data_IF_959417204508
#
_entry.id   IF_959417204508
#
_cell.length_a   1.000
_cell.length_b   1.000
_cell.length_c   1.000
_cell.angle_alpha   90.00
_cell.angle_beta   90.00
_cell.angle_gamma   90.00
#
_symmetry.space_group_name_H-M   'P 1'
#
loop_
_entity.id
_entity.type
_entity.pdbx_description
1 polymer ?
#
# COMPACT_ATOMS: atom_id res chain seq x y z
N UNK A 1 -10.92 -37.84 -11.97
CA UNK A 1 -11.85 -36.72 -13.11
C UNK A 1 -11.85 -35.66 -11.99
N UNK A 2 -10.74 -35.00 -12.11
CA UNK A 2 -11.35 -33.30 -11.63
C UNK A 2 -11.85 -32.52 -12.47
N UNK A 3 -13.38 -32.00 -11.44
CA UNK A 3 -13.67 -30.89 -12.55
C UNK A 3 -13.40 -29.91 -11.95
N UNK A 4 -12.82 -29.40 -13.10
CA UNK A 4 -12.48 -27.69 -13.23
C UNK A 4 -13.80 -27.23 -12.84
N UNK A 5 -13.91 -26.58 -11.76
CA UNK A 5 -15.21 -25.75 -11.84
C UNK A 5 -14.59 -24.28 -12.44
N UNK A 6 -15.11 -24.25 -13.47
CA UNK A 6 -15.35 -22.83 -13.95
C UNK A 6 -16.04 -22.22 -13.44
N UNK A 7 -15.51 -21.33 -12.12
CA UNK A 7 -15.74 -19.92 -11.72
C UNK A 7 -16.21 -18.98 -12.80
N UNK A 8 -18.10 -19.19 -13.09
CA UNK A 8 -18.51 -18.35 -13.87
C UNK A 8 -18.52 -16.92 -13.08
N UNK A 9 -17.67 -16.24 -13.31
CA UNK A 9 -17.28 -14.38 -13.53
C UNK A 9 -18.93 -13.83 -14.19
N UNK A 10 -19.29 -14.53 -14.63
CA UNK A 10 -20.99 -14.05 -15.49
C UNK A 10 -22.28 -13.66 -14.36
N UNK A 11 -22.61 -12.60 -14.63
CA UNK A 11 -23.64 -12.04 -13.75
C UNK A 11 -24.11 -12.11 -12.41
N UNK A 12 -23.47 -10.60 -12.10
CA UNK A 12 -23.90 -10.31 -11.03
C UNK A 12 -23.06 -9.32 -10.50
N UNK A 13 -23.04 -8.06 -11.58
CA UNK A 13 -22.69 -6.71 -11.18
C UNK A 13 -23.02 -5.86 -9.94
N UNK A 14 -22.27 -6.75 -9.23
CA UNK A 14 -22.44 -5.23 -7.75
C UNK A 14 -22.41 -4.08 -8.13
N UNK A 15 -23.14 -3.43 -8.51
CA UNK A 15 -22.96 -1.97 -8.66
C UNK A 15 -22.34 -1.24 -7.89
N UNK A 16 -20.75 -0.94 -7.80
CA UNK A 16 -19.92 -0.45 -6.41
C UNK A 16 -20.95 0.62 -6.98
N UNK A 17 -21.41 1.61 -5.75
CA UNK A 17 -21.88 3.10 -5.94
C UNK A 17 -20.51 4.05 -6.11
N UNK A 18 -20.89 5.05 -7.59
CA UNK A 18 -20.36 6.32 -7.64
C UNK A 18 -20.05 7.33 -6.28
N UNK A 19 -19.02 7.98 -6.28
CA UNK A 19 -19.09 9.09 -5.21
C UNK A 19 -20.37 9.85 -4.81
N UNK A 20 -20.26 10.52 -6.43
CA UNK A 20 -21.50 11.19 -6.82
C UNK A 20 -23.04 10.91 -6.28
N UNK A 21 -23.18 9.62 -6.16
CA UNK A 21 -24.66 8.79 -5.39
C UNK A 21 -24.36 8.22 -3.99
N UNK A 22 -23.17 8.71 -3.56
CA UNK A 22 -22.87 8.57 -1.96
C UNK A 22 -23.73 9.18 -1.31
N UNK A 23 -24.23 8.29 0.18
CA UNK A 23 -25.37 8.76 0.56
C UNK A 23 -24.70 9.76 1.69
N UNK A 24 -23.12 9.33 2.25
CA UNK A 24 -22.52 9.64 3.20
C UNK A 24 -21.07 9.88 3.14
N UNK A 25 -20.42 11.20 3.16
CA UNK A 25 -19.05 11.20 2.98
C UNK A 25 -18.27 10.83 5.02
N UNK A 26 -17.58 10.66 5.09
CA UNK A 26 -16.93 10.31 6.59
C UNK A 26 -16.04 10.93 6.50
N UNK A 27 -14.73 10.95 5.77
CA UNK A 27 -13.79 11.58 5.74
C UNK A 27 -12.86 11.60 4.26
N UNK A 28 -12.33 12.31 3.97
CA UNK A 28 -12.04 13.30 2.77
C UNK A 28 -10.52 13.58 3.01
N UNK A 29 -9.06 12.86 1.73
CA UNK A 29 -8.21 13.26 2.33
C UNK A 29 -7.36 13.73 0.67
N UNK A 30 -7.18 15.25 0.40
CA UNK A 30 -6.51 15.53 -0.20
C UNK A 30 -5.37 16.13 -0.56
N UNK A 31 -4.67 15.45 -1.34
CA UNK A 31 -3.20 15.64 -1.03
C UNK A 31 -2.78 16.33 -2.93
N UNK A 32 -2.28 17.70 -2.50
CA UNK A 32 -1.79 18.34 -3.91
C UNK A 32 -0.04 17.59 -3.58
N UNK A 33 0.35 17.21 -4.75
CA UNK A 33 1.54 17.04 -5.15
C UNK A 33 2.10 18.20 -5.87
N UNK A 34 3.30 19.39 -5.16
CA UNK A 34 3.91 20.06 -5.68
C UNK A 34 4.30 20.10 -7.29
N UNK A 35 5.69 20.48 -7.73
CA UNK A 35 5.85 21.12 -9.07
C UNK A 35 4.93 20.34 -10.49
N UNK A 36 5.17 18.86 -9.58
CA UNK A 36 4.47 18.30 -11.06
C UNK A 36 2.70 17.96 -11.34
N UNK A 37 1.83 19.29 -10.84
CA UNK A 37 0.58 19.15 -10.89
C UNK A 37 0.24 17.32 -10.14
N UNK A 38 0.46 16.81 -9.35
CA UNK A 38 -0.30 15.79 -9.32
C UNK A 38 -1.47 16.39 -7.83
N UNK A 39 -2.58 15.74 -8.30
CA UNK A 39 -3.25 15.43 -7.12
C UNK A 39 -3.89 14.53 -6.54
N UNK A 40 -4.21 13.82 -5.70
CA UNK A 40 -4.93 12.53 -5.32
C UNK A 40 -5.94 13.34 -4.11
N UNK A 41 -6.82 12.24 -4.25
CA UNK A 41 -7.95 12.40 -3.65
C UNK A 41 -8.51 11.32 -2.97
N UNK A 42 -8.74 11.06 -2.36
CA UNK A 42 -8.98 9.93 -1.42
C UNK A 42 -10.63 10.28 -0.68
N UNK A 43 -11.43 9.39 -0.90
CA UNK A 43 -12.80 9.81 -0.26
C UNK A 43 -13.47 8.61 0.74
N UNK A 44 -13.62 8.35 1.94
CA UNK A 44 -14.30 7.26 2.31
C UNK A 44 -15.85 7.94 2.84
N UNK A 45 -16.15 6.63 2.12
CA UNK A 45 -17.84 6.80 1.95
C UNK A 45 -18.87 6.18 2.34
N UNK A 46 -20.11 6.03 2.47
CA UNK A 46 -20.87 4.79 2.51
C UNK A 46 -20.38 3.31 3.67
N UNK A 47 -19.48 3.99 4.46
CA UNK A 47 -19.09 2.77 5.27
C UNK A 47 -18.14 1.55 4.47
N UNK A 48 -18.24 1.46 3.72
CA UNK A 48 -17.01 0.14 2.90
C UNK A 48 -16.68 0.53 1.47
N UNK A 49 -16.74 1.81 1.48
CA UNK A 49 -16.02 2.60 -0.15
C UNK A 49 -14.93 3.15 0.22
N UNK A 50 -14.14 3.51 -0.57
CA UNK A 50 -13.19 4.20 -0.65
C UNK A 50 -12.61 4.88 -2.21
N UNK A 51 -12.98 6.01 -2.23
CA UNK A 51 -13.07 6.74 -4.03
C UNK A 51 -11.65 6.96 -3.41
N UNK A 52 -10.88 6.87 -4.79
CA UNK A 52 -9.38 7.36 -5.06
C UNK A 52 -9.70 8.06 -6.53
N UNK A 53 -9.38 9.14 -6.48
CA UNK A 53 -8.94 10.27 -7.75
C UNK A 53 -7.45 10.47 -7.58
N UNK A 54 -7.19 10.61 -9.04
CA UNK A 54 -5.90 10.85 -9.00
C UNK A 54 -5.62 11.45 -10.62
N UNK A 55 -5.12 12.72 -10.64
CA UNK A 55 -5.29 13.86 -11.70
C UNK A 55 -3.82 14.34 -12.15
N UNK A 56 -2.86 13.48 -12.88
CA UNK A 56 -2.16 14.30 -13.53
C UNK A 56 -2.61 15.91 -14.41
N UNK A 57 -1.05 16.33 -14.66
CA UNK A 57 -1.68 17.96 -15.41
C UNK A 57 -1.66 17.64 -17.28
N UNK A 58 -1.08 16.31 -17.68
CA UNK A 58 -1.13 15.65 -18.94
C UNK A 58 -1.57 14.43 -19.10
N UNK A 59 -2.62 14.00 -18.17
CA UNK A 59 -2.93 12.38 -18.20
C UNK A 59 -4.51 12.60 -17.68
N UNK A 60 -5.48 11.95 -18.44
CA UNK A 60 -6.90 11.69 -17.63
C UNK A 60 -7.22 11.60 -16.54
N UNK A 61 -7.65 11.91 -15.60
CA UNK A 61 -7.89 11.94 -14.35
C UNK A 61 -8.38 10.19 -14.04
N UNK A 62 -7.81 9.47 -13.29
CA UNK A 62 -7.49 8.24 -13.19
C UNK A 62 -8.71 8.03 -11.97
N UNK A 63 -9.93 7.61 -11.88
CA UNK A 63 -10.88 7.73 -10.92
C UNK A 63 -11.52 6.16 -10.50
N UNK A 64 -11.23 5.86 -9.38
CA UNK A 64 -11.88 4.35 -9.16
C UNK A 64 -12.51 3.96 -8.05
N UNK A 65 -13.54 3.17 -7.20
CA UNK A 65 -13.77 3.12 -6.23
C UNK A 65 -12.92 1.83 -5.50
N UNK A 66 -12.82 1.15 -4.59
CA UNK A 66 -12.27 0.32 -4.07
C UNK A 66 -13.11 -0.53 -2.87
N UNK A 67 -13.32 -1.07 -2.79
CA UNK A 67 -14.03 -2.18 -1.70
C UNK A 67 -13.40 -2.37 -0.48
N UNK A 68 -13.62 -1.81 0.37
CA UNK A 68 -12.94 -1.96 1.63
C UNK A 68 -13.08 -3.75 2.24
N UNK A 69 -14.13 -3.88 2.00
CA UNK A 69 -14.42 -5.99 2.24
C UNK A 69 -13.01 -6.37 1.69
N UNK A 70 -12.46 -6.36 0.80
CA UNK A 70 -11.41 -7.15 -0.11
C UNK A 70 -10.18 -6.65 0.60
N UNK A 71 -10.27 -5.20 1.11
CA UNK A 71 -8.42 -4.79 1.20
C UNK A 71 -8.09 -5.69 3.12
N UNK A 72 -7.05 -5.68 2.89
CA UNK A 72 -6.18 -6.37 4.06
C UNK A 72 -6.22 -4.86 4.88
N UNK A 73 -7.29 -5.42 6.32
CA UNK A 73 -7.46 -4.67 7.67
C UNK A 73 -5.97 -3.99 8.21
N UNK A 74 -4.89 -4.15 7.58
CA UNK A 74 -3.91 -3.46 8.41
C UNK A 74 -2.93 -2.54 7.29
N UNK A 75 -3.73 -1.54 7.15
CA UNK A 75 -2.81 -0.10 6.21
C UNK A 75 -1.21 -0.54 6.34
N UNK A 76 -0.64 -0.33 5.05
CA UNK A 76 1.03 -0.27 5.47
C UNK A 76 1.24 1.19 5.23
N UNK A 77 2.00 1.92 6.31
CA UNK A 77 2.63 3.17 6.00
C UNK A 77 4.13 2.75 5.83
N UNK A 78 4.48 3.28 5.04
CA UNK A 78 6.12 3.14 4.81
C UNK A 78 6.83 4.56 4.66
N UNK A 79 7.84 4.80 5.68
CA UNK A 79 8.44 6.15 5.61
C UNK A 79 9.68 5.83 5.20
N UNK A 80 10.06 6.47 3.83
CA UNK A 80 11.76 6.44 3.66
C UNK A 80 12.50 7.63 3.74
N UNK A 81 13.19 7.84 4.19
CA UNK A 81 13.71 8.84 4.65
C UNK A 81 15.31 8.83 4.38
N UNK A 82 15.50 10.03 3.83
CA UNK A 82 16.68 10.39 2.66
C UNK A 82 18.05 10.54 3.39
N UNK A 83 18.40 9.04 4.29
CA UNK A 83 19.30 8.99 5.07
C UNK A 83 20.61 9.75 4.74
N UNK A 84 21.04 9.60 3.46
CA UNK A 84 22.75 10.03 2.61
C UNK A 84 22.74 11.65 2.78
N UNK A 85 21.40 12.06 2.60
CA UNK A 85 21.22 13.66 2.49
C UNK A 85 21.59 14.12 4.11
N UNK A 86 20.81 13.31 5.10
CA UNK A 86 21.46 13.98 6.76
C UNK A 86 22.30 13.80 6.89
N UNK A 87 23.42 12.41 6.10
CA UNK A 87 24.69 11.99 6.73
C UNK A 87 25.46 13.02 6.06
N UNK A 88 25.11 13.64 4.99
CA UNK A 88 26.22 14.74 3.84
C UNK A 88 25.87 15.73 5.00
N UNK A 89 24.57 16.29 5.28
CA UNK A 89 24.48 17.75 6.38
C UNK A 89 24.80 17.36 7.23
N UNK A 90 25.30 16.36 8.23
CA UNK A 90 25.91 16.22 9.50
C UNK A 90 27.66 16.20 9.47
N UNK A 91 28.05 15.86 7.94
CA UNK A 91 29.21 15.39 7.57
C UNK A 91 29.44 17.11 7.65
N UNK A 92 29.10 17.90 6.62
CA UNK A 92 29.23 19.41 6.18
C UNK A 92 29.29 20.13 7.53
N UNK A 93 28.42 20.18 8.18
CA UNK A 93 27.99 20.82 9.45
C UNK A 93 29.16 20.46 10.51
N UNK A 94 29.77 19.13 10.14
CA UNK A 94 30.71 19.16 11.13
C UNK A 94 32.45 20.00 11.39
N UNK A 95 32.45 19.87 9.35
CA UNK A 95 33.35 20.64 8.65
C UNK A 95 33.31 22.02 9.01
N UNK A 96 32.51 22.38 8.89
CA UNK A 96 31.78 23.71 9.69
C UNK A 96 32.20 24.39 10.73
N UNK A 97 32.30 23.76 11.64
CA UNK A 97 32.00 23.59 12.94
C UNK A 97 33.56 23.41 13.55
N UNK A 98 34.08 22.83 12.50
CA UNK A 98 36.09 23.08 12.95
C UNK A 98 36.86 23.82 12.51
N UNK A 99 35.73 24.46 11.02
CA UNK A 99 36.47 25.66 10.35
C UNK A 99 36.02 27.00 11.70
N UNK A 100 34.65 27.01 11.99
CA UNK A 100 34.41 27.82 13.19
C UNK A 100 35.63 27.74 14.30
N UNK A 101 35.18 26.89 14.55
CA UNK A 101 36.80 26.72 16.34
C UNK A 101 38.05 27.05 15.67
N UNK A 102 38.53 26.95 15.11
CA UNK A 102 39.64 27.30 14.21
C UNK A 102 40.34 28.67 13.95
N UNK A 103 38.68 29.35 13.68
CA UNK A 103 38.55 30.82 13.44
C UNK A 103 38.59 31.63 14.81
N UNK A 104 37.76 30.98 15.78
CA UNK A 104 37.78 31.27 17.31
C UNK A 104 38.82 31.31 18.51
N UNK A 105 39.93 30.47 17.89
CA UNK A 105 40.72 29.85 18.53
C UNK A 105 42.04 30.90 18.34
N UNK A 106 41.83 31.51 17.19
CA UNK A 106 43.08 32.63 16.58
C UNK A 106 43.02 33.92 17.45
N UNK A 107 44.51 34.51 17.35
CA UNK A 107 44.40 35.83 17.71
C UNK A 107 43.69 36.95 16.90
N UNK A 108 43.95 36.74 15.50
CA UNK A 108 43.55 37.64 14.59
C UNK A 108 42.26 37.90 14.12
N UNK A 109 42.01 39.31 13.77
CA UNK A 109 40.43 39.62 13.60
C UNK A 109 39.70 38.28 12.63
N UNK A 110 38.61 38.30 13.02
CA UNK A 110 37.99 36.94 12.24
C UNK A 110 37.86 37.37 10.57
N UNK A 111 38.09 38.71 10.52
CA UNK A 111 37.58 39.20 8.89
C UNK A 111 38.59 39.06 7.72
N UNK A 112 39.76 38.60 8.52
CA UNK A 112 41.27 38.63 8.43
C UNK A 112 41.66 37.42 7.62
N UNK A 113 40.68 36.28 8.28
CA UNK A 113 40.83 34.33 8.03
C UNK A 113 40.38 34.18 6.60
N UNK A 114 41.57 33.82 6.04
CA UNK A 114 41.16 32.91 4.63
C UNK A 114 40.27 31.18 4.74
N UNK A 115 39.89 31.03 5.78
CA UNK A 115 39.36 30.37 6.37
C UNK A 115 37.66 31.02 6.46
N UNK A 116 37.37 32.09 6.61
CA UNK A 116 35.75 32.60 6.60
C UNK A 116 35.00 32.07 5.60
N UNK A 117 35.33 32.33 4.29
CA UNK A 117 34.42 32.15 3.32
C UNK A 117 34.38 30.36 2.94
N UNK A 118 35.41 29.50 3.22
CA UNK A 118 35.38 28.27 2.93
C UNK A 118 34.23 27.52 4.29
N UNK A 119 34.59 27.89 5.22
CA UNK A 119 33.44 27.81 6.31
C UNK A 119 32.06 28.29 6.45
N UNK A 120 31.38 29.13 5.70
CA UNK A 120 30.49 30.10 5.30
C UNK A 120 29.95 29.52 4.27
N UNK A 121 30.61 29.11 3.44
CA UNK A 121 30.21 28.15 2.20
C UNK A 121 29.79 26.47 2.96
N UNK A 122 30.76 25.68 3.55
CA UNK A 122 30.27 24.73 4.38
C UNK A 122 28.55 24.52 5.03
N UNK A 123 28.27 25.51 5.91
CA UNK A 123 27.32 25.89 6.19
C UNK A 123 26.26 26.00 5.43
N UNK A 124 26.27 26.45 4.54
CA UNK A 124 25.20 27.06 3.28
C UNK A 124 25.47 25.47 2.43
N UNK A 125 26.51 24.77 2.52
CA UNK A 125 26.11 23.13 2.01
C UNK A 125 25.47 22.65 2.55
N UNK A 126 25.92 22.31 4.55
CA UNK A 126 25.14 21.70 5.26
C UNK A 126 23.18 21.67 5.16
N UNK A 127 23.18 23.11 5.47
CA UNK A 127 21.56 23.82 4.77
C UNK A 127 21.25 23.64 3.56
N UNK A 128 21.96 23.30 2.70
CA UNK A 128 21.18 22.78 1.14
C UNK A 128 20.81 21.11 1.15
N UNK A 129 21.83 20.50 2.08
CA UNK A 129 21.49 18.99 1.95
C UNK A 129 20.36 19.13 3.18
N UNK A 130 20.37 19.53 4.41
CA UNK A 130 19.54 19.39 5.41
C UNK A 130 17.89 19.26 4.26
N UNK A 131 17.79 20.69 3.71
CA UNK A 131 16.66 21.38 2.97
C UNK A 131 16.58 19.99 2.02
N UNK A 132 16.94 19.23 1.02
CA UNK A 132 17.49 18.34 0.48
C UNK A 132 16.65 17.02 1.28
N UNK A 133 17.15 16.46 2.13
CA UNK A 133 16.95 15.58 3.51
C UNK A 133 15.20 15.26 2.98
N UNK A 134 14.79 16.86 3.59
CA UNK A 134 13.32 17.10 4.19
C UNK A 134 12.78 16.71 2.61
N UNK A 135 12.97 17.38 1.85
CA UNK A 135 12.02 17.32 0.57
C UNK A 135 12.11 16.10 0.20
N UNK A 136 12.95 14.85 0.10
CA UNK A 136 13.46 13.94 -0.61
C UNK A 136 12.95 12.31 0.92
N UNK A 137 12.77 13.13 1.54
CA UNK A 137 11.70 12.12 2.67
C UNK A 137 10.22 12.00 2.53
N UNK A 138 9.97 10.74 1.96
CA UNK A 138 8.59 10.34 1.52
C UNK A 138 7.96 9.35 2.16
N UNK A 139 6.75 9.31 2.82
CA UNK A 139 5.61 8.44 3.34
C UNK A 139 4.56 8.12 2.30
N UNK A 140 4.60 6.46 2.04
CA UNK A 140 3.62 6.06 1.22
C UNK A 140 2.76 5.12 2.47
N UNK A 141 1.45 5.06 2.16
CA UNK A 141 0.37 5.09 2.31
C UNK A 141 -0.10 3.77 1.00
N UNK A 142 -0.38 1.84 1.34
CA UNK A 142 -0.12 1.43 0.64
C UNK A 142 -1.47 0.04 1.34
N UNK A 143 -2.56 -0.34 0.57
CA UNK A 143 -3.66 -0.81 0.72
C UNK A 143 -3.53 -2.04 -0.02
N UNK A 144 -3.39 -3.09 0.38
CA UNK A 144 -3.94 -4.59 -0.18
C UNK A 144 -5.08 -4.95 -0.12
N UNK A 145 -5.09 -6.24 -1.27
CA UNK A 145 -5.94 -6.90 -1.05
C UNK A 145 -5.98 -8.00 -0.40
N UNK A 146 -6.69 -8.87 0.26
CA UNK A 146 -6.85 -9.17 1.49
C UNK A 146 -6.15 -11.09 0.99
N UNK A 147 -6.69 -11.38 0.35
CA UNK A 147 -6.12 -12.70 -0.17
C UNK A 147 -4.94 -12.88 -1.66
N UNK A 148 -5.11 -11.74 -2.47
CA UNK A 148 -4.71 -11.34 -3.63
C UNK A 148 -3.06 -10.61 -3.66
N UNK A 149 -3.23 -10.10 -2.46
CA UNK A 149 -1.87 -9.29 -1.83
C UNK A 149 -1.80 -8.32 -3.57
N UNK A 150 -2.74 -7.91 -4.32
CA UNK A 150 -2.57 -7.13 -5.12
C UNK A 150 -2.55 -5.55 -4.43
N UNK A 151 -2.06 -4.73 -4.68
CA UNK A 151 -1.55 -3.16 -4.46
C UNK A 151 -2.68 -1.98 -4.99
N UNK A 152 -3.86 -2.56 -4.35
CA UNK A 152 -5.04 -1.30 -4.67
C UNK A 152 -4.57 -0.19 -4.67
N UNK A 153 -3.82 0.52 -3.51
CA UNK A 153 -4.17 1.81 -3.46
C UNK A 153 -2.63 1.70 -3.10
N UNK A 154 -1.54 2.89 -3.63
CA UNK A 154 -0.76 3.31 -3.35
C UNK A 154 -0.22 5.08 -3.44
N UNK A 155 -0.04 5.91 -2.06
CA UNK A 155 0.04 7.25 -2.20
C UNK A 155 1.00 7.41 -1.82
N UNK A 156 2.14 7.81 -2.21
CA UNK A 156 3.21 8.86 -1.94
C UNK A 156 3.02 10.29 -1.75
N UNK A 157 2.97 10.58 -0.49
CA UNK A 157 3.19 11.93 0.22
C UNK A 157 4.93 12.37 0.75
N UNK A 158 4.82 13.54 0.66
CA UNK A 158 6.08 14.44 1.05
C UNK A 158 6.13 15.04 2.48
N UNK A 159 6.63 15.27 3.05
CA UNK A 159 7.11 16.07 4.79
C UNK A 159 5.47 16.60 4.68
N UNK A 160 5.32 17.75 3.93
CA UNK A 160 4.19 18.24 3.99
C UNK A 160 2.82 17.41 4.39
N UNK A 161 2.67 16.71 3.86
CA UNK A 161 1.77 15.68 4.08
C UNK A 161 1.59 14.91 4.98
N UNK A 162 2.45 14.19 5.80
CA UNK A 162 2.42 13.65 6.83
C UNK A 162 1.35 13.87 8.02
N UNK A 163 0.96 15.09 8.32
CA UNK A 163 -0.07 15.15 9.04
C UNK A 163 -1.47 15.17 9.20
N UNK A 164 -1.51 15.32 7.36
CA UNK A 164 -2.92 15.02 6.64
C UNK A 164 -3.21 13.26 6.12
N UNK A 165 -1.95 12.59 6.41
CA UNK A 165 -2.22 11.30 6.29
C UNK A 165 -2.98 10.61 8.06
N UNK A 166 -1.84 11.07 8.73
CA UNK A 166 -2.26 10.93 10.06
C UNK A 166 -3.55 11.36 10.50
N UNK A 167 -4.31 12.11 9.97
CA UNK A 167 -5.55 12.32 10.61
C UNK A 167 -6.17 11.65 9.55
N UNK A 168 -6.24 11.15 8.61
CA UNK A 168 -6.88 10.47 7.91
C UNK A 168 -6.88 8.46 8.31
N UNK A 169 -5.83 8.29 8.37
CA UNK A 169 -5.74 6.73 9.26
C UNK A 169 -6.77 6.63 9.82
N UNK A 170 -7.22 7.34 11.19
CA UNK A 170 -7.91 6.66 12.29
C UNK A 170 -9.33 6.34 11.42
N UNK A 171 -10.13 7.43 11.09
CA UNK A 171 -10.88 6.95 10.04
C UNK A 171 -11.15 5.70 8.86
N UNK A 172 -9.85 5.97 8.29
CA UNK A 172 -9.89 4.81 7.36
C UNK A 172 -9.52 3.16 8.57
N UNK A 173 -8.91 3.33 9.68
CA UNK A 173 -8.80 1.54 10.32
C UNK A 173 -9.84 1.96 10.35
N UNK A 174 -11.04 2.51 10.96
CA UNK A 174 -12.32 1.94 11.28
C UNK A 174 -13.32 1.65 10.86
N UNK A 175 -13.09 2.00 9.40
CA UNK A 175 -13.83 1.54 8.03
C UNK A 175 -13.24 0.29 7.59
N UNK A 176 -12.27 0.06 7.97
CA UNK A 176 -11.73 -1.54 7.10
C UNK A 176 -12.13 -2.49 9.11
N UNK A 177 -11.99 -2.03 10.28
CA UNK A 177 -13.13 -2.99 10.99
C UNK A 177 -14.25 -3.48 10.82
N UNK A 178 -15.21 -2.32 10.23
CA UNK A 178 -16.57 -2.29 9.88
C UNK A 178 -16.40 -3.39 8.80
N UNK A 179 -15.78 -2.92 7.69
CA UNK A 179 -15.74 -3.40 6.24
C UNK A 179 -15.33 -5.12 6.64
N UNK A 180 -14.23 -5.70 7.88
CA UNK A 180 -13.92 -6.67 7.93
C UNK A 180 -15.28 -7.71 8.43
N UNK A 181 -16.26 -6.93 9.42
CA UNK A 181 -17.34 -7.67 10.19
C UNK A 181 -18.22 -7.92 8.98
N UNK A 182 -18.46 -7.01 8.08
CA UNK A 182 -19.26 -7.42 7.31
C UNK A 182 -18.80 -8.36 5.98
N UNK A 183 -17.53 -9.13 6.17
CA UNK A 183 -17.38 -10.08 5.05
C UNK A 183 -17.95 -11.40 5.32
N UNK A 184 -18.42 -11.68 3.56
CA UNK A 184 -18.95 -13.03 4.14
C UNK A 184 -18.37 -14.27 4.65
N UNK A 185 -19.32 -14.97 5.66
CA UNK A 185 -19.19 -16.14 6.77
C UNK A 185 -18.13 -17.75 5.63
N UNK A 186 -18.90 -17.74 4.00
CA UNK A 186 -18.58 -18.41 3.36
C UNK A 186 -17.31 -18.00 2.92
N UNK A 187 -15.93 -19.03 2.73
CA UNK A 187 -14.91 -18.67 2.45
C UNK A 187 -14.62 -18.31 0.84
N UNK A 188 -15.31 -19.31 0.43
CA UNK A 188 -15.30 -19.84 -1.09
C UNK A 188 -16.26 -18.31 -1.63
N UNK A 189 -17.26 -17.65 -1.17
CA UNK A 189 -17.90 -16.71 -1.75
C UNK A 189 -17.37 -15.63 -1.56
N UNK A 190 -16.73 -15.54 -0.32
CA UNK A 190 -15.31 -14.35 -0.55
C UNK A 190 -14.49 -14.16 -1.08
N UNK A 191 -13.79 -15.56 -1.27
CA UNK A 191 -12.64 -15.29 -2.48
C UNK A 191 -13.60 -15.32 -3.47
N UNK A 192 -14.29 -15.58 -4.23
CA UNK A 192 -15.11 -15.60 -5.55
C UNK A 192 -15.53 -13.75 -6.05
N UNK A 193 -16.48 -12.82 -4.90
CA UNK A 193 -16.24 -11.54 -4.73
C UNK A 193 -14.97 -11.25 -4.82
N UNK A 194 -13.90 -11.26 -3.83
CA UNK A 194 -12.64 -10.75 -3.96
C UNK A 194 -12.29 -10.82 -5.45
N UNK A 195 -11.90 -11.70 -6.36
CA UNK A 195 -11.98 -12.00 -7.22
C UNK A 195 -12.64 -10.91 -8.33
N UNK A 196 -14.09 -10.89 -8.60
CA UNK A 196 -14.85 -10.14 -9.21
C UNK A 196 -14.56 -8.61 -9.33
N UNK A 197 -13.99 -8.40 -7.94
CA UNK A 197 -13.48 -7.06 -7.58
C UNK A 197 -12.22 -6.36 -8.18
N UNK A 198 -11.41 -7.45 -8.10
CA UNK A 198 -9.68 -7.46 -8.95
C UNK A 198 -10.54 -7.36 -10.18
N UNK A 199 -11.22 -8.09 -11.06
CA UNK A 199 -11.56 -8.13 -12.63
C UNK A 199 -12.14 -6.56 -12.65
N UNK A 200 -13.19 -5.85 -11.65
CA UNK A 200 -13.10 -4.70 -11.79
C UNK A 200 -12.33 -3.23 -12.26
N UNK A 201 -11.06 -3.74 -10.75
CA UNK A 201 -10.33 -2.92 -10.63
C UNK A 201 -9.15 -2.73 -11.94
N UNK A 202 -9.12 -4.01 -12.30
CA UNK A 202 -8.53 -4.00 -13.92
C UNK A 202 -9.34 -3.33 -15.06
N UNK A 203 -10.46 -3.67 -15.01
CA UNK A 203 -11.80 -2.48 -16.28
C UNK A 203 -11.63 -1.09 -15.95
N UNK A 204 -11.54 -0.68 -15.00
CA UNK A 204 -11.22 0.88 -14.04
C UNK A 204 -9.63 0.91 -14.48
N UNK A 205 -8.98 0.29 -14.74
CA UNK A 205 -7.28 1.05 -15.11
C UNK A 205 -6.72 0.96 -13.33
N UNK A 206 -7.09 0.60 -12.46
CA UNK A 206 -6.50 0.54 -11.29
C UNK A 206 -5.40 -0.43 -11.20
N UNK A 207 -5.77 -1.77 -11.37
CA UNK A 207 -4.71 -3.04 -11.54
C UNK A 207 -4.38 -2.70 -13.18
N UNK A 208 -3.14 -3.33 -13.14
CA UNK A 208 -2.39 -3.81 -14.65
C UNK A 208 -2.82 -5.39 -14.36
N UNK A 209 -2.62 -5.61 -16.11
CA UNK A 209 -3.10 -6.46 -16.46
C UNK A 209 -2.04 -8.26 -15.54
N UNK A 210 -0.41 -7.85 -15.51
CA UNK A 210 0.37 -8.60 -14.65
C UNK A 210 -0.14 -8.95 -12.85
N UNK A 211 -0.68 -7.31 -12.47
CA UNK A 211 -0.87 -7.05 -11.25
C UNK A 211 -1.99 -8.30 -10.78
N UNK A 212 -3.35 -8.40 -11.98
CA UNK A 212 -4.38 -8.80 -11.74
C UNK A 212 -3.83 -10.41 -12.02
N UNK A 213 -3.05 -10.80 -12.73
CA UNK A 213 -2.46 -12.17 -13.12
C UNK A 213 -1.85 -13.23 -11.95
N UNK A 214 -1.24 -12.26 -10.64
CA UNK A 214 -0.31 -12.37 -9.87
C UNK A 214 -1.50 -12.65 -8.63
N UNK A 215 -2.68 -11.49 -9.00
CA UNK A 215 -3.59 -11.58 -7.86
C UNK A 215 -4.46 -12.91 -7.72
N UNK A 216 -4.93 -13.20 -9.02
CA UNK A 216 -5.76 -14.73 -9.16
C UNK A 216 -4.77 -15.70 -9.20
N UNK A 217 -3.51 -15.72 -9.40
CA UNK A 217 -3.18 -17.12 -8.95
C UNK A 217 -3.31 -17.11 -7.40
N UNK A 218 -2.60 -15.92 -6.89
CA UNK A 218 -2.66 -16.05 -5.30
C UNK A 218 -4.40 -16.61 -4.61
N UNK A 219 -5.53 -15.93 -5.10
CA UNK A 219 -6.47 -16.29 -4.57
C UNK A 219 -6.59 -17.71 -4.58
N UNK A 220 -6.58 -18.24 -6.83
CA UNK A 220 -6.52 -19.78 -6.53
C UNK A 220 -5.67 -20.37 -5.67
N UNK A 221 -4.66 -20.37 -5.53
CA UNK A 221 -3.64 -21.31 -4.61
C UNK A 221 -4.31 -21.03 -3.08
N UNK A 222 -5.06 -19.87 -2.85
CA UNK A 222 -5.75 -20.09 -1.62
C UNK A 222 -6.78 -20.58 -1.02
N UNK A 223 -7.54 -20.66 -2.30
CA UNK A 223 -8.85 -21.61 -2.65
C UNK A 223 -9.11 -23.49 -2.87
N UNK A 224 -7.28 -23.41 -3.29
CA UNK A 224 -7.24 -24.96 -3.54
C UNK A 224 -7.09 -25.98 -2.26
N UNK A 225 -7.73 -26.98 -2.11
CA UNK A 225 -7.76 -27.81 -0.94
C UNK A 225 -6.09 -27.88 -1.04
N UNK A 226 -5.93 -27.90 0.58
CA UNK A 226 -4.71 -28.18 0.89
C UNK A 226 -4.48 -29.36 -0.08
N UNK A 227 -3.43 -29.76 -0.46
CA UNK A 227 -2.86 -31.03 -1.33
C UNK A 227 -2.54 -32.02 0.23
N UNK A 228 -3.64 -33.25 -0.02
CA UNK A 228 -3.44 -33.80 0.87
C UNK A 228 -2.44 -34.54 0.85
N UNK A 229 -0.88 -34.83 1.92
CA UNK A 229 -0.14 -35.46 1.62
C UNK A 229 -0.02 -36.39 0.70
N UNK A 230 0.95 -36.97 0.18
CA UNK A 230 0.67 -38.21 -0.85
C UNK A 230 0.22 -39.75 0.44
N UNK A 231 1.49 -39.91 1.46
CA UNK A 231 1.61 -40.29 2.22
C UNK A 231 0.18 -40.89 2.77
N UNK A 232 -0.99 -40.04 3.14
CA UNK A 232 -2.46 -40.67 3.67
C UNK A 232 -3.36 -40.84 2.21
N UNK A 233 -2.94 -40.78 1.24
CA UNK A 233 -3.80 -41.36 -0.33
C UNK A 233 -2.90 -42.64 0.20
N UNK A 234 -1.90 -42.84 0.09
CA UNK A 234 -1.39 -44.73 0.48
C UNK A 234 -2.21 -45.12 1.35
N UNK A 235 -1.80 -44.91 2.80
CA UNK A 235 -2.91 -45.05 3.86
C UNK A 235 -3.81 -45.97 3.88
N UNK A 236 -4.81 -45.12 2.82
CA UNK A 236 -5.96 -45.46 2.68
C UNK A 236 -6.88 -46.78 1.68
N UNK A 237 -5.52 -46.69 0.65
CA UNK A 237 -5.76 -47.93 0.17
C UNK A 237 -4.68 -49.04 0.58
N UNK A 238 -4.24 -49.14 1.65
CA UNK A 238 -4.10 -50.12 1.90
C UNK A 238 -4.90 -50.76 3.32
N UNK A 239 -5.80 -50.60 3.65
CA UNK A 239 -6.78 -51.23 4.67
C UNK A 239 -7.40 -52.20 4.00
N UNK A 240 -6.55 -53.83 4.36
CA UNK A 240 -7.28 -55.14 4.18
C UNK A 240 -8.75 -54.67 4.34
N UNK A 241 -9.77 -55.13 3.08
CA UNK A 241 -11.24 -55.30 3.28
C UNK A 241 -11.53 -56.54 4.20
N UNK A 242 -12.83 -55.90 4.57
CA UNK A 242 -13.42 -57.16 5.92
C UNK A 242 -13.56 -58.24 5.49
N UNK A 243 -12.71 -58.98 6.35
CA UNK A 243 -12.81 -60.96 6.27
C UNK A 243 -14.06 -61.17 6.37
N UNK A 244 -14.67 -62.07 5.04
CA UNK A 244 -15.63 -62.60 4.48
C UNK A 244 -15.86 -63.56 5.75
N UNK A 245 -17.15 -64.24 6.62
CA UNK A 245 -17.11 -64.91 7.02
C UNK A 245 -17.64 -66.05 6.89
N UNK A 246 -16.77 -67.46 7.00
CA UNK A 246 -16.87 -68.64 6.28
C UNK A 246 -18.16 -68.87 6.99
N UNK A 247 -18.84 -69.70 6.29
CA UNK A 247 -20.19 -70.13 6.66
C UNK A 247 -19.84 -71.87 5.98
N UNK A 248 -19.50 -72.53 7.27
CA UNK A 248 -19.15 -73.45 7.72
C UNK A 248 -20.79 -74.32 7.32
N UNK A 249 -20.87 -75.25 6.55
CA UNK A 249 -22.00 -76.07 6.19
C UNK A 249 -21.48 -77.40 6.78
#
# INVERSE_FOLDING_TARGET
>A
MGGTEHILLESDEREVPALETARRIHARLVLHGGRWRRSTELALFDYYFLSVCSARAQSPALRYVVDLRFVDPVPRLQRRIAWRWIAAAAAFLALALLGARSIAASAAPWWRHDWLLPTAGLFGVAACALVAAIHLTTETLTLYSAHGRAKLVAHTGRVGTFRAFRRFLPPLEAHLRIAVGARRRSRTEHLRDEMREHFRLRGAGALTDAEYDAAKRQILATHAPAAVPAERREARVSLPGPARPRVRA
#
